data_IF_271520700967
#
_entry.id   IF_271520700967
#
_cell.length_a   1.000
_cell.length_b   1.000
_cell.length_c   1.000
_cell.angle_alpha   90.00
_cell.angle_beta   90.00
_cell.angle_gamma   90.00
#
_symmetry.space_group_name_H-M   'P 1'
#
loop_
_entity.id
_entity.type
_entity.pdbx_description
1 polymer ?
#
# COMPACT_ATOMS: atom_id res chain seq x y z
N UNK A 1 -34.94 38.80 -24.90
CA UNK A 1 -33.48 38.42 -25.41
C UNK A 1 -33.08 37.28 -24.94
N UNK A 2 -33.12 37.42 -23.36
CA UNK A 2 -32.72 36.08 -22.33
C UNK A 2 -33.11 34.47 -22.66
N UNK A 3 -34.24 34.41 -23.76
CA UNK A 3 -34.66 33.06 -23.80
C UNK A 3 -33.88 32.12 -25.39
N UNK A 4 -33.15 33.52 -25.82
CA UNK A 4 -32.49 32.88 -27.52
C UNK A 4 -31.46 33.10 -26.41
N UNK A 5 -30.25 32.89 -26.01
CA UNK A 5 -28.76 33.08 -25.44
C UNK A 5 -28.82 31.68 -24.60
N UNK A 6 -29.61 31.39 -23.47
CA UNK A 6 -30.06 29.61 -23.04
C UNK A 6 -30.33 28.93 -24.21
N UNK A 7 -30.95 28.93 -25.27
CA UNK A 7 -30.95 28.00 -26.35
C UNK A 7 -29.64 27.89 -27.13
N UNK A 8 -28.77 28.13 -27.77
CA UNK A 8 -27.11 28.76 -27.50
C UNK A 8 -26.54 28.17 -27.11
N UNK A 9 -26.47 28.28 -25.62
CA UNK A 9 -25.46 27.45 -24.70
C UNK A 9 -25.85 26.34 -24.67
N UNK A 10 -27.42 25.91 -24.82
CA UNK A 10 -27.33 24.50 -24.91
C UNK A 10 -27.41 23.58 -25.94
N UNK A 11 -26.89 24.11 -27.02
CA UNK A 11 -26.67 23.35 -28.12
C UNK A 11 -25.26 23.37 -28.24
N UNK A 12 -24.22 24.48 -27.80
CA UNK A 12 -23.30 24.37 -28.14
C UNK A 12 -22.75 23.40 -26.93
N UNK A 13 -23.14 23.07 -25.78
CA UNK A 13 -23.08 22.04 -24.92
C UNK A 13 -23.01 20.76 -25.55
N UNK A 14 -24.04 20.43 -25.92
CA UNK A 14 -24.59 19.14 -26.26
C UNK A 14 -23.01 18.88 -27.88
N UNK A 15 -23.22 19.77 -28.65
CA UNK A 15 -22.21 19.80 -29.52
C UNK A 15 -20.86 19.26 -28.87
N UNK A 16 -20.29 19.81 -28.18
CA UNK A 16 -18.93 19.44 -27.57
C UNK A 16 -19.36 18.25 -27.10
N UNK A 17 -20.55 17.62 -26.49
CA UNK A 17 -20.26 16.04 -25.73
C UNK A 17 -20.30 15.22 -26.31
N UNK A 18 -20.96 15.22 -27.69
CA UNK A 18 -21.05 14.74 -29.39
C UNK A 18 -19.59 14.43 -29.96
N UNK A 19 -19.13 15.68 -29.83
CA UNK A 19 -17.58 15.61 -30.16
C UNK A 19 -16.46 14.76 -29.79
N UNK A 20 -16.80 15.05 -27.69
CA UNK A 20 -16.32 13.95 -26.45
C UNK A 20 -16.32 12.56 -27.08
N UNK A 21 -17.73 12.36 -26.91
CA UNK A 21 -18.12 11.22 -27.27
C UNK A 21 -17.29 10.56 -28.49
N UNK A 22 -17.04 11.07 -29.44
CA UNK A 22 -16.62 10.55 -31.10
C UNK A 22 -15.48 10.61 -31.24
N UNK A 23 -14.63 11.50 -29.90
CA UNK A 23 -13.06 11.44 -29.97
C UNK A 23 -12.89 10.45 -29.54
N UNK A 24 -13.75 10.49 -28.14
CA UNK A 24 -13.74 8.68 -27.54
C UNK A 24 -13.78 7.20 -28.41
N UNK A 25 -14.72 7.24 -29.43
CA UNK A 25 -14.86 6.15 -30.42
C UNK A 25 -13.49 6.07 -31.36
N UNK A 26 -13.09 6.90 -31.91
CA UNK A 26 -11.93 6.78 -32.44
C UNK A 26 -10.55 6.79 -32.03
N UNK A 27 -10.54 7.03 -30.58
CA UNK A 27 -9.35 7.08 -29.57
C UNK A 27 -9.30 5.20 -29.31
N UNK A 28 -10.21 4.90 -29.20
CA UNK A 28 -10.87 3.46 -28.72
C UNK A 28 -10.25 2.53 -30.41
N UNK A 29 -11.17 2.77 -31.04
CA UNK A 29 -10.79 2.12 -32.57
C UNK A 29 -9.19 2.11 -32.85
N UNK A 30 -8.51 3.46 -32.64
CA UNK A 30 -7.21 3.42 -32.89
C UNK A 30 -6.29 2.19 -32.07
N UNK A 31 -6.93 2.53 -30.76
CA UNK A 31 -6.28 1.07 -29.67
C UNK A 31 -6.36 -0.10 -30.20
N UNK A 32 -7.63 -0.32 -30.45
CA UNK A 32 -7.72 -1.51 -30.97
C UNK A 32 -7.15 -2.17 -31.80
N UNK A 33 -6.78 -1.52 -33.24
CA UNK A 33 -5.91 -1.40 -34.41
C UNK A 33 -4.67 -1.22 -34.31
N UNK A 34 -4.11 -0.79 -32.85
CA UNK A 34 -2.77 -0.60 -32.49
C UNK A 34 -2.61 -1.96 -31.97
N UNK A 35 -3.30 -2.57 -30.73
CA UNK A 35 -3.22 -3.66 -30.05
C UNK A 35 -3.06 -4.83 -30.92
N UNK A 36 -4.00 -4.83 -32.19
CA UNK A 36 -3.76 -6.21 -33.09
C UNK A 36 -3.03 -6.11 -34.16
N UNK A 37 -2.34 -4.94 -34.44
CA UNK A 37 -1.12 -4.90 -35.04
C UNK A 37 -0.02 -5.16 -34.25
N UNK A 38 0.36 -4.72 -32.74
CA UNK A 38 1.26 -5.84 -32.02
C UNK A 38 1.28 -6.41 -31.53
N UNK A 39 -0.24 -7.05 -31.03
CA UNK A 39 -0.35 -8.98 -31.26
C UNK A 39 0.36 -9.72 -32.42
N UNK A 40 -0.08 -9.20 -33.56
CA UNK A 40 0.27 -9.73 -34.96
C UNK A 40 1.83 -10.14 -34.81
N UNK A 41 2.45 -9.14 -34.67
CA UNK A 41 3.85 -9.10 -34.99
C UNK A 41 4.80 -9.30 -33.82
N UNK A 42 4.42 -10.21 -32.70
CA UNK A 42 5.07 -10.38 -31.56
C UNK A 42 4.70 -11.64 -30.83
N UNK A 43 3.92 -12.58 -31.45
CA UNK A 43 3.63 -13.66 -31.27
C UNK A 43 4.71 -14.72 -31.36
N UNK A 44 5.70 -14.94 -30.79
CA UNK A 44 6.39 -16.01 -30.24
C UNK A 44 5.63 -17.06 -29.54
N UNK A 45 5.64 -18.27 -29.71
CA UNK A 45 5.46 -19.43 -29.09
C UNK A 45 5.51 -19.01 -27.92
N UNK A 46 4.84 -19.13 -27.00
CA UNK A 46 4.06 -19.29 -25.15
C UNK A 46 5.14 -20.43 -24.97
N UNK A 47 6.47 -19.96 -23.94
CA UNK A 47 7.62 -21.09 -23.29
C UNK A 47 7.24 -21.58 -22.48
N UNK A 48 7.04 -20.32 -21.08
CA UNK A 48 6.17 -20.70 -20.16
C UNK A 48 5.38 -19.85 -19.38
N UNK A 49 4.39 -20.15 -18.65
CA UNK A 49 3.33 -19.47 -18.30
C UNK A 49 3.72 -19.22 -16.78
N UNK A 50 3.22 -18.18 -16.33
CA UNK A 50 3.23 -18.11 -14.75
C UNK A 50 1.94 -18.32 -13.92
N UNK A 51 1.16 -18.87 -13.18
CA UNK A 51 -0.23 -18.65 -12.68
C UNK A 51 0.16 -17.69 -11.35
N UNK A 52 -0.74 -17.07 -11.13
CA UNK A 52 -0.76 -15.94 -9.46
C UNK A 52 -2.06 -15.89 -9.29
N UNK A 53 -2.44 -16.39 -8.20
CA UNK A 53 -3.63 -16.06 -7.32
C UNK A 53 -3.26 -14.73 -6.22
N UNK A 54 -4.27 -13.95 -6.55
CA UNK A 54 -5.08 -12.94 -5.89
C UNK A 54 -5.85 -13.77 -4.49
N UNK A 55 -4.83 -13.27 -3.39
CA UNK A 55 -6.36 -13.89 -2.08
C UNK A 55 -6.69 -12.99 -1.44
N UNK A 56 -7.98 -12.89 -1.62
CA UNK A 56 -8.65 -11.81 0.20
C UNK A 56 -9.90 -12.33 0.35
N UNK A 57 -10.01 -12.03 2.04
CA UNK A 57 -11.30 -12.03 2.23
C UNK A 57 -12.14 -11.41 2.24
N UNK A 58 -13.62 -11.14 2.38
CA UNK A 58 -14.12 -10.06 2.42
C UNK A 58 -14.61 -9.82 4.22
N UNK A 59 -14.33 -8.02 3.83
CA UNK A 59 -14.32 -7.61 5.72
C UNK A 59 -15.58 -7.14 6.16
N UNK A 60 -16.23 -7.01 7.09
CA UNK A 60 -17.05 -6.24 7.45
C UNK A 60 -17.37 -4.86 7.33
N UNK A 61 -18.23 -4.54 6.64
CA UNK A 61 -17.80 -2.89 5.95
C UNK A 61 -18.09 -1.63 7.29
N UNK A 62 -16.99 -0.91 7.14
CA UNK A 62 -16.76 0.10 8.60
C UNK A 62 -18.22 1.37 8.40
N UNK A 63 -18.26 1.73 9.63
CA UNK A 63 -19.44 2.90 9.41
C UNK A 63 -19.00 3.83 8.41
N UNK A 64 -19.18 4.39 6.89
CA UNK A 64 -19.09 5.42 6.93
C UNK A 64 -19.12 6.95 7.68
N UNK A 65 -17.93 7.42 7.54
CA UNK A 65 -17.75 8.92 8.65
C UNK A 65 -17.83 9.69 7.45
N UNK A 66 -17.46 9.51 6.11
CA UNK A 66 -17.36 10.90 5.21
C UNK A 66 -18.19 10.33 3.82
N UNK A 67 -18.64 11.30 3.17
CA UNK A 67 -19.44 10.73 2.22
C UNK A 67 -18.24 10.90 0.83
N UNK A 68 -16.89 11.44 1.13
CA UNK A 68 -15.65 11.74 0.22
C UNK A 68 -15.16 10.81 0.32
N UNK A 69 -15.14 9.54 1.29
CA UNK A 69 -13.82 8.44 1.37
C UNK A 69 -15.00 7.34 1.22
N UNK A 70 -15.19 6.95 -0.24
CA UNK A 70 -15.96 5.63 -0.84
C UNK A 70 -15.43 3.83 -0.21
N UNK A 71 -16.11 3.75 0.24
CA UNK A 71 -15.82 1.79 0.56
C UNK A 71 -15.50 1.42 -0.71
N UNK A 72 -13.98 0.78 -0.48
CA UNK A 72 -13.49 0.18 -1.69
C UNK A 72 -13.54 -1.42 -1.64
N UNK A 73 -14.54 -2.00 -2.12
CA UNK A 73 -14.61 -3.51 -2.26
C UNK A 73 -13.93 -4.39 -3.21
N UNK A 74 -12.87 -3.46 -4.33
CA UNK A 74 -12.27 -3.84 -5.59
C UNK A 74 -10.79 -3.34 -5.38
N UNK A 75 -9.94 -3.03 -3.63
CA UNK A 75 -8.90 -2.94 -3.59
C UNK A 75 -7.59 -4.11 -3.86
N UNK A 76 -6.82 -3.82 -4.62
CA UNK A 76 -5.50 -4.56 -4.88
C UNK A 76 -6.12 -5.23 -6.54
N UNK A 77 -7.48 -5.44 -6.90
CA UNK A 77 -8.00 -5.87 -7.75
C UNK A 77 -6.93 -5.40 -9.21
N UNK A 78 -7.00 -3.59 -9.39
CA UNK A 78 -6.58 -3.13 -10.47
C UNK A 78 -5.26 -3.10 -10.37
N UNK A 79 -4.45 -3.28 -9.05
CA UNK A 79 -2.82 -3.27 -9.07
C UNK A 79 -2.87 -4.03 -9.92
N UNK A 80 -2.94 -5.69 -9.02
CA UNK A 80 -2.77 -7.02 -10.03
C UNK A 80 -2.51 -7.19 -11.31
N UNK A 81 -3.80 -6.31 -12.06
CA UNK A 81 -4.15 -6.04 -13.29
C UNK A 81 -2.77 -5.66 -14.09
N UNK A 82 -2.79 -4.53 -13.45
CA UNK A 82 -2.38 -3.78 -14.25
C UNK A 82 -0.74 -4.01 -13.83
N UNK A 83 -0.21 -5.04 -13.12
CA UNK A 83 1.12 -5.06 -13.23
C UNK A 83 1.59 -6.35 -13.91
N UNK A 84 -0.08 -7.20 -14.18
CA UNK A 84 0.23 -8.20 -15.17
C UNK A 84 0.76 -7.67 -16.92
N UNK A 85 -0.38 -6.67 -16.77
CA UNK A 85 -0.05 -5.77 -18.08
C UNK A 85 1.20 -5.44 -18.17
N UNK A 86 1.85 -4.85 -17.42
CA UNK A 86 3.88 -4.45 -17.63
C UNK A 86 4.54 -5.40 -17.66
N UNK A 87 3.94 -6.71 -16.90
CA UNK A 87 5.04 -8.13 -17.09
C UNK A 87 4.94 -8.55 -18.78
N UNK A 88 3.83 -8.57 -19.43
CA UNK A 88 3.26 -8.82 -20.56
C UNK A 88 4.22 -7.77 -21.66
N UNK A 89 4.42 -7.07 -21.28
CA UNK A 89 5.36 -6.02 -22.46
C UNK A 89 6.90 -6.77 -22.52
N UNK A 90 7.26 -7.26 -21.61
CA UNK A 90 8.60 -7.55 -21.61
C UNK A 90 8.38 -9.11 -22.11
N UNK A 91 6.84 -9.76 -21.24
CA UNK A 91 6.60 -11.47 -21.37
C UNK A 91 6.71 -11.48 -23.02
N UNK A 92 6.00 -10.83 -23.81
CA UNK A 92 5.95 -10.94 -25.07
C UNK A 92 6.98 -11.19 -26.35
N UNK A 93 8.17 -10.47 -25.42
CA UNK A 93 9.67 -10.71 -26.44
C UNK A 93 10.36 -11.91 -25.87
N UNK A 94 9.83 -12.25 -24.71
CA UNK A 94 10.95 -13.58 -23.83
C UNK A 94 9.71 -14.94 -24.34
N UNK A 95 8.19 -14.96 -24.27
CA UNK A 95 7.37 -15.89 -24.55
C UNK A 95 7.11 -16.01 -23.60
N UNK A 96 6.90 -14.94 -22.17
CA UNK A 96 6.42 -15.62 -21.39
C UNK A 96 5.04 -15.06 -21.01
N UNK A 97 4.10 -15.69 -20.38
CA UNK A 97 2.71 -15.39 -20.04
C UNK A 97 2.06 -15.55 -18.77
N UNK A 98 1.61 -14.44 -18.20
CA UNK A 98 1.51 -14.02 -16.77
C UNK A 98 0.11 -14.62 -16.82
N UNK A 99 -0.66 -15.10 -15.80
CA UNK A 99 -1.94 -15.67 -16.03
C UNK A 99 -2.43 -15.45 -14.42
N UNK A 100 -3.47 -14.70 -13.61
CA UNK A 100 -4.39 -14.28 -12.60
C UNK A 100 -5.30 -14.56 -12.00
N UNK A 101 -5.61 -15.81 -11.35
CA UNK A 101 -6.87 -16.02 -11.03
C UNK A 101 -7.37 -15.10 -9.57
N UNK A 102 -8.47 -14.72 -9.61
CA UNK A 102 -9.09 -13.46 -8.45
C UNK A 102 -9.87 -14.77 -7.56
N UNK A 103 -9.88 -15.11 -6.32
CA UNK A 103 -10.45 -15.48 -5.30
C UNK A 103 -10.65 -14.35 -4.35
N UNK A 104 -11.67 -13.94 -4.29
CA UNK A 104 -12.45 -13.36 -2.73
C UNK A 104 -13.21 -14.31 -1.92
N UNK A 105 -12.71 -15.08 -0.51
CA UNK A 105 -13.18 -15.64 0.23
C UNK A 105 -14.29 -14.75 0.94
N UNK A 106 -15.71 -15.63 1.09
CA UNK A 106 -16.30 -14.71 1.74
C UNK A 106 -16.24 -14.83 3.16
N UNK A 107 -17.28 -13.92 4.11
CA UNK A 107 -16.75 -14.44 5.54
C UNK A 107 -17.39 -15.91 6.06
N UNK A 108 -18.44 -16.54 5.60
CA UNK A 108 -18.97 -17.33 6.05
C UNK A 108 -18.27 -18.51 5.82
N UNK A 109 -17.06 -18.42 4.39
CA UNK A 109 -16.08 -19.23 3.72
C UNK A 109 -14.88 -19.83 4.88
N UNK A 110 -14.22 -21.23 4.95
CA UNK A 110 -13.04 -20.94 5.72
C UNK A 110 -12.11 -20.57 4.45
N UNK A 111 -10.85 -19.60 4.59
CA UNK A 111 -10.00 -19.53 3.88
C UNK A 111 -8.87 -20.37 4.41
N UNK A 112 -8.88 -21.05 4.94
CA UNK A 112 -7.73 -22.00 5.23
C UNK A 112 -8.24 -23.50 4.19
N UNK A 113 -9.19 -23.48 4.18
CA UNK A 113 -9.70 -25.01 3.06
C UNK A 113 -9.76 -24.26 2.05
N UNK A 114 -10.07 -23.23 1.41
CA UNK A 114 -9.85 -22.44 -0.24
C UNK A 114 -8.41 -22.33 0.01
N UNK A 115 -7.80 -22.34 0.33
CA UNK A 115 -6.40 -21.95 0.28
C UNK A 115 -5.52 -23.33 0.01
N UNK A 116 -5.76 -24.45 0.85
CA UNK A 116 -5.73 -25.85 0.78
C UNK A 116 -5.31 -26.06 -0.45
N UNK A 117 -7.04 -26.36 -0.97
CA UNK A 117 -7.20 -26.48 -2.37
C UNK A 117 -6.82 -25.79 -3.64
N UNK A 118 -6.71 -24.11 -3.86
CA UNK A 118 -5.92 -23.91 -4.15
C UNK A 118 -4.30 -24.53 -4.64
N UNK A 119 -3.49 -24.61 -3.45
CA UNK A 119 -2.56 -25.72 -3.49
C UNK A 119 -1.86 -26.80 -3.83
N UNK A 120 -3.07 -27.72 -3.65
CA UNK A 120 -3.68 -29.23 -3.97
C UNK A 120 -3.38 -28.63 -5.59
N UNK A 121 -4.12 -27.65 -6.09
CA UNK A 121 -4.35 -27.77 -7.62
C UNK A 121 -3.15 -27.36 -8.34
N UNK A 122 -1.80 -27.05 -7.71
CA UNK A 122 -0.48 -26.72 -7.94
C UNK A 122 -0.13 -25.28 -8.22
N UNK A 123 -0.93 -24.35 -7.61
CA UNK A 123 -0.77 -22.83 -7.81
C UNK A 123 0.42 -22.64 -6.49
N UNK A 124 1.43 -21.89 -6.93
CA UNK A 124 2.96 -21.76 -5.88
C UNK A 124 2.91 -19.97 -5.72
N UNK A 125 2.22 -19.04 -6.11
CA UNK A 125 2.53 -17.41 -6.07
C UNK A 125 1.15 -17.19 -5.66
N UNK A 126 0.95 -16.70 -4.59
CA UNK A 126 -0.27 -15.87 -3.80
C UNK A 126 0.30 -14.60 -3.40
N UNK A 127 -0.55 -13.35 -4.10
CA UNK A 127 -1.05 -12.04 -3.67
C UNK A 127 -1.72 -12.05 -2.51
N UNK A 128 -1.28 -11.60 -1.18
CA UNK A 128 -2.85 -11.82 -0.25
C UNK A 128 -2.64 -10.50 0.37
N UNK A 129 -4.06 -10.27 0.06
CA UNK A 129 -4.91 -8.98 0.88
C UNK A 129 -5.72 -9.62 2.13
N UNK A 130 -4.90 -9.89 2.69
CA UNK A 130 -5.59 -10.56 4.27
C UNK A 130 -4.82 -9.93 5.86
N UNK A 131 -5.44 -10.07 6.60
CA UNK A 131 -4.80 -9.26 7.78
C UNK A 131 -3.82 -9.86 8.17
N UNK A 132 -2.99 -9.91 9.72
CA UNK A 132 -2.15 -10.15 10.15
C UNK A 132 -2.59 -11.96 10.71
N UNK A 133 -3.32 -11.63 10.93
CA UNK A 133 -3.75 -13.37 11.74
C UNK A 133 -4.13 -14.23 11.01
N UNK A 134 -5.02 -14.33 9.78
CA UNK A 134 -4.92 -14.87 8.84
C UNK A 134 -3.89 -15.18 7.92
N UNK A 135 -3.01 -14.04 7.59
CA UNK A 135 -1.05 -14.34 7.11
C UNK A 135 -0.29 -15.09 8.18
N UNK A 136 -0.79 -15.53 9.26
CA UNK A 136 -0.24 -16.10 9.83
C UNK A 136 -0.67 -17.40 10.12
N UNK A 137 -1.48 -17.95 10.09
CA UNK A 137 -2.37 -19.08 9.75
C UNK A 137 -2.06 -19.77 8.48
N UNK A 138 -2.15 -19.19 7.46
CA UNK A 138 -1.91 -19.25 5.99
C UNK A 138 -0.48 -19.82 5.84
N UNK A 139 0.49 -19.27 6.30
CA UNK A 139 2.14 -19.24 6.63
C UNK A 139 2.58 -20.36 6.99
N UNK A 140 1.76 -20.81 8.52
CA UNK A 140 1.94 -21.87 9.43
C UNK A 140 1.53 -23.35 8.90
N UNK A 141 0.30 -23.54 7.74
CA UNK A 141 0.15 -24.46 6.90
C UNK A 141 1.39 -25.59 6.59
N UNK A 142 0.89 -27.07 6.57
CA UNK A 142 2.63 -27.78 6.33
C UNK A 142 1.93 -27.53 4.92
N UNK A 143 1.39 -27.37 4.01
CA UNK A 143 1.31 -27.60 2.73
C UNK A 143 2.06 -25.62 2.36
N UNK A 144 1.99 -24.85 2.91
CA UNK A 144 2.34 -23.97 2.31
C UNK A 144 3.74 -23.65 2.48
N UNK A 145 4.95 -24.84 2.50
CA UNK A 145 6.00 -25.00 3.16
C UNK A 145 6.74 -24.36 1.44
N UNK A 146 6.24 -25.12 0.38
CA UNK A 146 6.52 -25.06 -1.40
C UNK A 146 5.91 -24.06 -2.01
N UNK A 147 5.43 -22.55 -1.43
CA UNK A 147 4.65 -21.43 -1.73
C UNK A 147 5.34 -20.24 -2.15
N UNK A 148 5.16 -19.52 -2.54
CA UNK A 148 5.28 -17.83 -2.34
C UNK A 148 4.18 -17.11 -1.78
N UNK A 149 4.12 -16.69 -0.59
CA UNK A 149 2.83 -16.08 0.21
C UNK A 149 3.10 -14.26 0.22
N UNK A 150 3.22 -13.41 -0.79
CA UNK A 150 2.97 -12.35 -0.84
C UNK A 150 2.29 -11.02 -0.22
N UNK A 151 2.39 -10.60 0.96
CA UNK A 151 1.74 -9.26 1.52
C UNK A 151 1.81 -8.36 1.07
N UNK A 152 0.51 -7.89 1.02
CA UNK A 152 0.44 -6.66 0.30
C UNK A 152 -0.28 -5.33 1.15
N UNK A 153 -1.11 -6.06 2.22
CA UNK A 153 -1.67 -4.84 3.34
C UNK A 153 -1.74 -4.98 4.64
N UNK A 154 -0.59 -6.12 5.39
CA UNK A 154 -0.07 -6.51 6.63
C UNK A 154 0.45 -5.21 6.75
N UNK A 155 0.41 -4.47 7.82
CA UNK A 155 1.62 -3.67 8.67
C UNK A 155 2.48 -4.28 9.99
N UNK A 156 1.55 -5.50 10.43
CA UNK A 156 2.06 -5.71 11.29
C UNK A 156 3.43 -6.09 11.56
N UNK A 157 4.23 -6.02 12.55
CA UNK A 157 5.62 -6.07 12.91
C UNK A 157 6.04 -8.05 13.39
N UNK A 158 5.42 -7.91 14.33
CA UNK A 158 5.28 -9.75 14.57
C UNK A 158 5.46 -10.55 13.29
N UNK A 159 4.88 -10.22 12.23
CA UNK A 159 5.06 -11.15 10.88
C UNK A 159 6.43 -10.92 10.49
N UNK A 160 6.97 -10.30 10.93
CA UNK A 160 8.63 -9.78 10.23
C UNK A 160 9.45 -10.09 11.14
N UNK A 161 9.35 -10.65 12.20
CA UNK A 161 10.09 -10.50 13.48
C UNK A 161 9.86 -12.06 14.35
N UNK A 162 8.82 -12.24 15.02
CA UNK A 162 8.38 -13.53 16.02
C UNK A 162 8.05 -14.22 15.25
N UNK A 163 7.14 -13.54 14.71
CA UNK A 163 6.47 -14.98 13.44
C UNK A 163 6.74 -15.41 11.93
N UNK A 164 8.10 -14.35 11.79
CA UNK A 164 8.62 -14.76 10.52
C UNK A 164 8.30 -16.33 9.79
N UNK A 165 7.83 -16.02 8.23
CA UNK A 165 8.27 -17.31 7.96
C UNK A 165 8.76 -17.15 6.79
N UNK A 166 9.69 -17.98 6.14
CA UNK A 166 10.88 -18.27 4.74
C UNK A 166 9.43 -18.11 3.75
N UNK A 167 8.46 -18.36 3.57
CA UNK A 167 7.48 -18.72 2.76
C UNK A 167 6.26 -17.70 2.48
N UNK A 168 6.53 -16.36 3.42
CA UNK A 168 5.85 -14.91 3.52
C UNK A 168 6.65 -14.21 3.54
N UNK A 169 6.37 -13.13 2.24
CA UNK A 169 7.34 -12.09 1.89
C UNK A 169 6.67 -10.89 1.92
N UNK A 170 7.10 -10.00 2.47
CA UNK A 170 6.04 -7.96 2.41
C UNK A 170 6.33 -7.00 1.82
N UNK A 171 4.89 -7.17 0.55
CA UNK A 171 5.67 -5.55 -0.07
C UNK A 171 5.18 -4.72 0.81
N UNK A 172 3.99 -4.45 1.61
CA UNK A 172 3.31 -3.81 2.36
C UNK A 172 4.25 -3.53 3.54
N UNK A 173 4.89 -2.02 3.96
CA UNK A 173 5.34 -1.34 5.32
C UNK A 173 5.19 -1.90 6.55
N UNK A 174 6.04 -2.36 6.97
CA UNK A 174 5.86 -2.42 8.45
C UNK A 174 5.90 -1.09 9.23
N UNK A 175 4.50 -1.02 10.25
CA UNK A 175 4.13 -0.05 11.33
C UNK A 175 5.38 0.60 11.87
N UNK A 176 6.37 0.03 11.83
CA UNK A 176 7.89 0.61 12.36
C UNK A 176 8.75 1.05 11.30
N UNK A 177 8.47 1.30 9.75
CA UNK A 177 8.93 1.41 8.77
C UNK A 177 8.33 2.84 8.44
N UNK A 178 6.86 2.43 8.56
CA UNK A 178 5.72 4.16 8.68
C UNK A 178 6.53 5.08 9.42
N UNK A 179 6.52 4.50 11.22
CA UNK A 179 6.92 5.27 12.56
C UNK A 179 8.28 5.53 12.22
N UNK A 180 9.35 5.25 12.03
CA UNK A 180 10.88 5.77 11.64
C UNK A 180 11.02 6.94 10.24
N UNK A 181 10.26 6.43 9.52
CA UNK A 181 9.99 7.57 8.58
C UNK A 181 9.40 9.15 8.79
N UNK A 182 8.40 9.22 9.38
CA UNK A 182 7.73 10.32 10.10
C UNK A 182 8.80 10.66 11.47
N UNK A 183 9.20 10.01 11.95
CA UNK A 183 10.12 10.00 13.36
C UNK A 183 11.25 10.86 12.35
N UNK A 184 11.74 10.37 11.68
CA UNK A 184 13.22 11.19 11.11
C UNK A 184 12.74 12.83 10.20
N UNK A 185 11.74 12.73 9.65
CA UNK A 185 11.17 13.98 9.45
C UNK A 185 10.87 15.09 10.62
N UNK A 186 9.95 14.54 11.98
CA UNK A 186 9.76 15.32 12.70
C UNK A 186 11.22 15.81 13.77
N UNK A 187 12.06 14.86 13.62
CA UNK A 187 13.66 15.23 14.24
C UNK A 187 13.83 16.49 13.54
N UNK A 188 13.97 16.13 11.92
CA UNK A 188 15.01 17.22 11.39
C UNK A 188 14.00 18.91 11.40
N UNK A 189 12.73 18.26 11.75
CA UNK A 189 11.61 20.05 12.14
C UNK A 189 11.82 20.34 13.29
N UNK A 190 12.46 19.25 14.64
CA UNK A 190 12.72 20.02 15.61
C UNK A 190 11.60 19.92 16.41
N UNK A 191 10.51 18.96 16.07
CA UNK A 191 9.35 18.24 16.66
C UNK A 191 9.59 17.22 17.50
N UNK A 192 9.78 17.68 19.33
CA UNK A 192 10.73 16.41 19.67
C UNK A 192 9.73 16.26 20.86
N UNK A 193 8.87 16.95 21.17
CA UNK A 193 7.67 16.66 22.17
C UNK A 193 6.25 16.22 21.50
N UNK A 194 6.24 14.95 21.73
CA UNK A 194 5.00 14.26 21.23
C UNK A 194 3.95 14.21 22.24
N UNK A 195 2.77 14.48 21.86
CA UNK A 195 1.58 13.82 22.52
C UNK A 195 0.81 12.60 21.49
N UNK A 196 1.09 11.55 22.17
CA UNK A 196 0.36 10.72 21.83
C UNK A 196 -1.30 10.25 21.84
N UNK A 197 -1.86 9.86 20.93
CA UNK A 197 -3.49 9.85 21.15
C UNK A 197 -3.35 8.65 20.30
N UNK A 198 -4.15 7.36 21.41
CA UNK A 198 -4.27 6.02 20.48
C UNK A 198 -5.79 5.91 20.54
N UNK A 199 -6.15 5.46 19.20
CA UNK A 199 -7.57 4.75 19.44
C UNK A 199 -7.62 3.40 20.32
N UNK A 200 -8.98 2.18 20.46
CA UNK A 200 -9.02 1.72 21.52
C UNK A 200 -8.83 0.12 20.54
N UNK A 201 -8.18 -0.02 19.42
CA UNK A 201 -8.50 -0.80 18.37
C UNK A 201 -6.90 -2.13 18.69
N UNK A 202 -6.81 -2.95 18.15
CA UNK A 202 -6.25 -3.43 17.97
C UNK A 202 -4.49 -2.88 17.12
N UNK A 203 -5.17 -2.81 15.88
CA UNK A 203 -4.42 -1.74 15.02
C UNK A 203 -3.41 -0.88 15.33
N UNK A 204 -4.68 0.12 16.04
CA UNK A 204 -4.14 1.27 16.66
C UNK A 204 -3.31 1.45 17.98
N UNK A 205 -3.27 0.00 18.50
CA UNK A 205 -1.96 -0.45 19.44
C UNK A 205 -0.90 -0.68 18.91
N UNK A 206 -1.21 -1.25 18.32
CA UNK A 206 0.53 -1.83 17.26
C UNK A 206 0.94 -0.90 16.76
N UNK A 207 0.13 0.50 16.12
CA UNK A 207 0.61 0.98 15.53
C UNK A 207 1.71 2.12 16.13
N UNK A 208 0.60 2.43 17.79
CA UNK A 208 1.22 3.09 18.69
C UNK A 208 2.31 2.62 19.32
N UNK A 209 2.55 1.60 19.52
CA UNK A 209 3.50 0.52 19.61
C UNK A 209 4.72 1.08 19.02
N UNK A 210 4.71 0.93 17.88
CA UNK A 210 5.94 0.92 16.96
C UNK A 210 6.19 2.61 16.66
N UNK A 211 5.46 3.90 16.76
CA UNK A 211 5.44 5.21 17.41
C UNK A 211 6.47 5.22 18.30
N UNK A 212 5.89 4.52 19.73
CA UNK A 212 6.77 4.67 20.62
C UNK A 212 8.16 4.26 20.65
N UNK A 213 8.55 2.97 19.66
CA UNK A 213 9.86 2.10 19.95
C UNK A 213 10.52 3.75 18.78
N UNK A 214 10.11 4.04 18.04
CA UNK A 214 10.55 4.91 16.71
C UNK A 214 11.21 6.32 18.08
N UNK A 215 9.86 6.58 18.75
CA UNK A 215 10.34 7.58 19.52
C UNK A 215 12.24 7.46 20.40
N UNK A 216 12.11 6.06 21.05
CA UNK A 216 12.38 6.00 21.58
C UNK A 216 14.12 5.22 20.60
N UNK A 217 13.71 5.55 19.59
CA UNK A 217 15.21 5.40 18.41
C UNK A 217 16.00 6.31 18.11
N UNK A 218 14.99 7.39 18.17
CA UNK A 218 15.48 8.90 17.70
C UNK A 218 15.17 10.11 18.55
N UNK A 219 15.42 9.60 19.80
CA UNK A 219 15.59 10.67 21.15
C UNK A 219 14.56 11.53 20.96
N UNK A 220 13.49 11.15 21.01
CA UNK A 220 12.07 11.79 20.99
C UNK A 220 11.00 11.79 22.24
N UNK A 221 10.71 12.88 22.81
CA UNK A 221 9.75 12.92 24.36
C UNK A 221 8.40 12.74 24.19
N UNK A 222 7.77 11.79 24.57
CA UNK A 222 6.56 11.64 24.40
C UNK A 222 6.22 12.70 26.01
N UNK A 223 5.28 13.34 25.79
CA UNK A 223 4.92 14.09 26.70
C UNK A 223 3.91 13.76 27.68
N UNK A 224 2.49 13.29 26.68
CA UNK A 224 1.69 12.37 27.09
C UNK A 224 1.21 11.59 26.63
N UNK A 225 0.40 10.23 26.69
CA UNK A 225 -0.10 9.19 26.28
C UNK A 225 -1.31 9.58 26.67
N UNK A 226 -2.83 9.64 25.58
CA UNK A 226 -4.22 9.11 25.78
C UNK A 226 -4.77 8.48 25.09
N UNK A 227 -5.77 7.41 25.76
CA UNK A 227 -6.30 6.31 24.75
C UNK A 227 -7.69 7.33 24.61
N UNK A 228 -7.92 7.13 23.49
CA UNK A 228 -9.34 7.74 23.12
C UNK A 228 -10.68 6.74 22.86
N UNK A 229 -11.30 7.14 24.20
CA UNK A 229 -12.57 5.54 24.63
C UNK A 229 -13.45 6.89 24.58
N UNK A 230 -13.74 7.19 23.49
CA UNK A 230 -15.21 8.05 23.79
C UNK A 230 -16.40 6.97 22.58
N UNK A 231 -17.43 6.62 23.03
CA UNK A 231 -18.51 5.85 22.27
C UNK A 231 -19.17 6.82 21.83
N UNK A 232 -18.97 8.16 22.13
CA UNK A 232 -20.11 9.10 21.37
C UNK A 232 -19.84 9.33 19.67
N UNK A 233 -21.48 9.92 18.98
CA UNK A 233 -21.17 9.77 17.55
C UNK A 233 -20.51 11.71 17.30
N UNK A 234 -19.08 11.56 17.25
CA UNK A 234 -17.95 13.03 16.99
C UNK A 234 -18.46 14.19 15.88
N UNK A 235 -19.46 13.73 14.74
CA UNK A 235 -20.09 14.37 13.99
C UNK A 235 -20.74 15.49 14.91
N UNK A 236 -21.32 14.85 15.86
CA UNK A 236 -22.07 16.03 17.33
C UNK A 236 -21.53 16.65 18.22
N UNK A 237 -20.19 15.44 18.69
CA UNK A 237 -19.62 16.54 19.83
C UNK A 237 -18.45 16.50 19.91
N UNK A 238 -17.41 16.26 18.65
CA UNK A 238 -16.16 16.91 18.50
C UNK A 238 -15.98 18.09 19.19
N UNK A 239 -16.68 18.89 18.94
CA UNK A 239 -16.44 20.63 19.14
C UNK A 239 -16.45 20.51 20.98
N UNK A 240 -16.76 19.79 21.43
CA UNK A 240 -17.16 19.82 23.13
C UNK A 240 -15.98 19.24 23.59
N UNK A 241 -16.24 17.72 23.29
CA UNK A 241 -14.85 16.41 23.75
C UNK A 241 -13.45 16.93 22.96
N UNK A 242 -13.13 17.06 21.72
CA UNK A 242 -11.85 17.34 21.82
C UNK A 242 -10.91 18.15 22.32
N UNK A 243 -11.54 19.45 22.93
CA UNK A 243 -10.56 20.22 23.58
C UNK A 243 -10.48 20.09 24.84
N UNK A 244 -11.72 19.50 25.55
CA UNK A 244 -11.41 19.16 26.67
C UNK A 244 -10.39 17.88 26.72
N UNK A 245 -10.54 17.04 26.40
CA UNK A 245 -9.63 15.59 26.33
C UNK A 245 -7.96 16.25 25.64
N UNK A 246 -7.72 17.19 25.00
CA UNK A 246 -6.36 17.74 24.79
C UNK A 246 -6.12 18.70 25.65
N UNK A 247 -6.35 18.86 26.54
CA UNK A 247 -6.18 20.42 27.53
C UNK A 247 -5.55 19.79 28.16
N UNK A 248 -3.91 20.96 28.87
CA UNK A 248 -3.20 20.51 29.64
C UNK A 248 -1.69 20.16 29.38
N UNK A 249 -1.79 19.55 28.42
CA UNK A 249 -0.60 18.83 27.50
C UNK A 249 0.36 20.09 26.71
N UNK A 250 1.48 20.50 26.98
CA UNK A 250 2.85 20.86 26.60
C UNK A 250 3.52 19.88 25.29
N UNK A 251 2.86 20.26 23.97
CA UNK A 251 3.68 19.47 22.94
C UNK A 251 4.27 19.96 21.99
N UNK A 252 5.37 19.58 20.91
CA UNK A 252 5.54 20.38 19.44
C UNK A 252 4.29 19.93 18.56
N UNK A 253 3.77 18.63 18.97
CA UNK A 253 3.31 18.07 17.75
C UNK A 253 1.91 16.93 18.70
N UNK A 254 0.81 16.73 17.87
CA UNK A 254 0.40 15.37 17.99
C UNK A 254 0.40 14.23 17.47
N UNK A 255 0.53 12.80 17.98
CA UNK A 255 0.83 11.96 17.05
C UNK A 255 -0.59 10.91 17.34
N UNK A 256 -0.41 10.63 15.96
CA UNK A 256 -2.31 10.19 16.33
C UNK A 256 -1.89 8.83 15.32
N UNK A 257 -2.19 7.84 16.36
CA UNK A 257 -2.81 5.85 16.16
C UNK A 257 -4.06 5.81 15.44
N UNK A 258 -4.88 6.00 14.72
CA UNK A 258 -6.19 5.45 14.51
C UNK A 258 -6.43 4.68 13.05
N UNK A 259 -5.79 3.56 13.05
CA UNK A 259 -6.10 3.11 11.47
C UNK A 259 -7.16 2.76 10.70
N UNK A 260 -8.38 2.92 11.76
CA UNK A 260 -9.48 2.18 11.09
C UNK A 260 -10.15 4.21 10.76
N UNK A 261 -9.47 5.08 11.08
CA UNK A 261 -9.97 6.18 10.87
C UNK A 261 -10.92 6.87 11.71
N UNK A 262 -11.25 6.43 12.65
CA UNK A 262 -12.70 6.50 13.64
C UNK A 262 -13.15 7.91 14.10
N UNK A 263 -11.53 8.33 14.81
CA UNK A 263 -11.60 9.58 15.40
C UNK A 263 -10.77 10.68 14.97
N UNK A 264 -9.88 10.10 14.51
CA UNK A 264 -8.67 11.11 13.97
C UNK A 264 -8.61 12.69 12.87
N UNK A 265 -9.78 12.06 12.02
CA UNK A 265 -9.91 13.28 11.03
C UNK A 265 -11.40 14.79 12.36
N UNK A 266 -11.51 14.29 13.12
CA UNK A 266 -12.09 15.00 13.91
C UNK A 266 -11.20 16.07 14.86
N UNK A 267 -9.84 15.38 14.99
CA UNK A 267 -8.79 16.03 16.19
C UNK A 267 -8.51 17.30 15.15
N UNK A 268 -8.46 17.82 13.76
CA UNK A 268 -7.87 18.55 13.20
C UNK A 268 -8.61 19.74 13.33
N UNK A 269 -8.08 20.99 14.08
CA UNK A 269 -8.63 22.63 14.73
C UNK A 269 -9.55 22.70 15.74
N UNK A 270 -9.31 21.15 16.15
CA UNK A 270 -10.58 21.03 17.57
C UNK A 270 -10.00 21.48 18.67
N UNK A 271 -8.39 20.54 18.39
CA UNK A 271 -7.62 20.54 20.04
C UNK A 271 -7.51 22.32 20.46
N UNK A 272 -7.31 21.98 21.95
CA UNK A 272 -6.93 22.60 22.89
C UNK A 272 -5.96 23.58 22.34
N UNK A 273 -5.02 23.40 22.39
CA UNK A 273 -3.89 24.09 21.67
C UNK A 273 -3.80 23.78 19.69
N UNK A 274 -3.25 24.73 19.02
CA UNK A 274 -3.48 24.45 17.40
C UNK A 274 -2.45 23.84 17.28
N UNK A 275 -1.93 22.48 16.95
CA UNK A 275 -0.40 22.23 16.62
C UNK A 275 -1.13 21.22 15.37
N UNK A 276 0.04 20.76 14.88
CA UNK A 276 0.08 20.27 13.43
C UNK A 276 -0.48 18.75 14.03
N UNK A 277 -0.60 18.02 13.60
CA UNK A 277 -1.58 16.71 13.74
C UNK A 277 -0.84 15.46 12.34
N UNK A 278 0.02 14.54 12.69
CA UNK A 278 0.78 13.27 12.21
C UNK A 278 0.14 12.06 12.43
N UNK A 279 0.80 10.82 12.15
CA UNK A 279 0.44 9.81 12.08
C UNK A 279 -0.46 8.83 11.49
N UNK A 280 -1.62 8.47 11.66
CA UNK A 280 -2.68 8.23 11.13
C UNK A 280 -3.35 8.80 10.04
N UNK A 281 -2.95 10.10 10.67
CA UNK A 281 -4.04 11.55 10.25
C UNK A 281 -3.22 12.85 9.80
N UNK A 282 -3.46 13.56 9.66
CA UNK A 282 -2.76 15.12 8.86
C UNK A 282 -1.86 14.50 8.14
N UNK A 283 -0.39 14.49 8.76
CA UNK A 283 0.88 14.20 7.81
C UNK A 283 0.87 12.63 8.31
N UNK A 284 0.55 11.55 6.98
CA UNK A 284 0.73 10.72 6.99
C UNK A 284 1.98 9.96 6.44
N UNK A 285 2.57 8.65 6.94
CA UNK A 285 3.60 7.96 6.24
C UNK A 285 2.67 6.97 5.74
N UNK A 286 3.35 6.70 4.16
CA UNK A 286 2.41 5.50 3.44
C UNK A 286 3.49 4.97 2.48
N UNK A 287 3.29 4.28 1.87
CA UNK A 287 4.09 3.50 0.50
C UNK A 287 3.66 4.01 -0.76
N UNK A 288 2.26 4.82 -0.62
CA UNK A 288 1.56 5.49 -1.83
C UNK A 288 0.81 6.70 -1.45
N UNK A 289 0.57 7.12 -2.37
CA UNK A 289 -0.64 8.65 -2.34
C UNK A 289 -0.98 9.12 -3.61
N UNK A 290 -1.86 9.74 -4.05
CA UNK A 290 -2.59 10.42 -5.22
C UNK A 290 -1.63 11.66 -5.33
N UNK A 291 -1.20 12.12 -4.04
CA UNK A 291 0.16 13.83 -4.86
C UNK A 291 0.93 12.93 -5.01
N UNK A 292 1.54 11.62 -5.20
CA UNK A 292 2.78 11.49 -5.53
C UNK A 292 3.10 11.46 -7.26
N UNK A 293 3.67 12.65 -7.45
CA UNK A 293 4.21 12.93 -9.19
C UNK A 293 5.44 12.46 -9.99
N UNK A 294 6.19 12.43 -8.69
CA UNK A 294 7.83 12.28 -8.80
C UNK A 294 8.37 11.06 -10.23
N UNK A 295 9.10 10.64 -10.71
CA UNK A 295 9.57 9.27 -11.08
C UNK A 295 8.42 8.53 -11.66
N UNK A 296 7.99 9.09 -12.70
CA UNK A 296 6.78 8.51 -13.70
C UNK A 296 5.55 7.90 -12.63
N UNK A 297 5.41 8.24 -11.29
CA UNK A 297 4.01 8.44 -10.53
C UNK A 297 3.07 8.78 -11.22
N UNK A 298 2.88 9.66 -12.04
CA UNK A 298 2.03 10.64 -12.73
C UNK A 298 1.11 9.49 -13.66
N UNK A 299 1.92 9.07 -14.50
CA UNK A 299 1.86 7.96 -15.39
C UNK A 299 1.16 6.72 -15.07
N UNK A 300 1.90 6.29 -13.97
CA UNK A 300 1.63 5.26 -12.85
C UNK A 300 -0.17 5.14 -12.99
N UNK A 301 -0.59 6.29 -12.21
CA UNK A 301 -1.80 7.48 -11.52
C UNK A 301 -2.69 7.14 -12.73
N UNK A 302 -2.35 7.89 -13.85
CA UNK A 302 -3.54 7.96 -14.78
C UNK A 302 -3.79 6.79 -15.37
N UNK A 303 -2.71 6.26 -15.71
CA UNK A 303 -3.06 4.60 -16.08
C UNK A 303 -3.98 3.44 -15.04
N UNK A 304 -3.76 3.67 -13.94
CA UNK A 304 -4.55 2.79 -13.25
C UNK A 304 -5.96 3.74 -13.00
N UNK A 305 -6.17 5.22 -12.83
CA UNK A 305 -7.31 5.59 -12.83
C UNK A 305 -7.95 5.62 -14.11
N UNK A 306 -7.50 5.64 -15.19
CA UNK A 306 -8.33 4.84 -16.81
C UNK A 306 -8.82 3.50 -16.31
N UNK A 307 -8.40 2.56 -15.81
CA UNK A 307 -8.88 1.32 -15.37
C UNK A 307 -9.21 1.10 -14.59
N UNK A 308 -9.31 1.83 -13.46
CA UNK A 308 -10.07 1.88 -12.81
C UNK A 308 -11.06 2.83 -11.93
N UNK A 309 -11.88 3.38 -12.69
CA UNK A 309 -12.16 5.12 -12.06
C UNK A 309 -11.85 5.65 -11.14
N UNK A 310 -10.83 5.38 -10.47
CA UNK A 310 -10.23 5.95 -8.83
C UNK A 310 -8.75 6.21 -8.62
N UNK A 311 -8.59 6.56 -7.78
CA UNK A 311 -7.04 6.81 -7.53
C UNK A 311 -6.94 5.56 -7.00
N UNK A 312 -5.34 5.28 -7.35
CA UNK A 312 -4.59 4.10 -7.02
C UNK A 312 -4.60 4.37 -5.44
N UNK A 313 -4.53 3.64 -4.35
CA UNK A 313 -4.49 2.85 -2.83
C UNK A 313 -3.42 2.54 -2.54
N UNK A 314 -2.69 2.50 -1.26
CA UNK A 314 -1.19 2.08 -1.22
C UNK A 314 -1.37 0.63 -1.13
N UNK A 315 -2.82 0.12 -1.05
CA UNK A 315 -2.85 -1.97 -1.38
C UNK A 315 -2.84 -2.10 -2.73
N UNK A 316 -3.46 -1.01 -3.75
CA UNK A 316 -3.42 -1.22 -5.01
C UNK A 316 -2.01 -1.36 -5.53
N UNK A 317 -1.11 -0.05 -5.11
CA UNK A 317 0.48 -0.51 -5.23
C UNK A 317 1.12 -1.44 -4.76
N UNK A 318 0.65 -2.06 -3.65
CA UNK A 318 1.30 -3.18 -3.40
C UNK A 318 0.99 -4.18 -4.02
N UNK A 319 -0.26 -4.40 -4.86
CA UNK A 319 -0.19 -5.59 -5.19
C UNK A 319 0.16 -5.54 -6.96
N UNK A 320 0.25 -3.92 -7.56
CA UNK A 320 1.06 -3.63 -8.70
C UNK A 320 2.46 -4.57 -8.16
N UNK A 321 3.02 -3.87 -7.40
CA UNK A 321 4.84 -4.23 -7.11
C UNK A 321 4.51 -5.87 -6.74
N UNK A 322 3.94 -6.80 -5.77
CA UNK A 322 3.64 -7.79 -5.96
C UNK A 322 3.90 -8.92 -7.16
N UNK A 323 3.14 -8.07 -8.06
CA UNK A 323 2.96 -9.10 -9.21
C UNK A 323 4.25 -8.83 -10.12
N UNK A 324 4.41 -7.24 -10.28
CA UNK A 324 5.94 -6.76 -10.77
C UNK A 324 7.29 -7.75 -10.33
N UNK A 325 7.24 -8.08 -9.23
CA UNK A 325 8.55 -8.40 -8.12
C UNK A 325 8.13 -10.05 -8.59
N UNK A 326 7.34 -10.64 -9.32
CA UNK A 326 7.18 -12.29 -9.79
C UNK A 326 7.53 -11.93 -10.94
N UNK A 327 7.16 -10.84 -11.78
CA UNK A 327 7.54 -10.58 -13.11
C UNK A 327 8.77 -10.37 -13.63
N UNK A 328 9.40 -9.58 -12.99
CA UNK A 328 10.68 -9.20 -12.70
C UNK A 328 11.93 -10.43 -12.68
N UNK A 329 11.65 -11.43 -11.43
CA UNK A 329 12.09 -12.20 -10.78
C UNK A 329 12.22 -13.46 -12.48
N UNK A 330 10.95 -13.77 -12.79
CA UNK A 330 10.57 -14.85 -13.80
C UNK A 330 11.28 -14.41 -15.08
N UNK A 331 11.27 -13.17 -15.32
CA UNK A 331 11.88 -12.51 -16.94
C UNK A 331 13.61 -12.97 -16.47
N UNK A 332 14.18 -12.75 -15.51
CA UNK A 332 15.75 -12.76 -15.51
C UNK A 332 15.82 -13.75 -15.12
N UNK A 333 15.57 -15.21 -14.73
CA UNK A 333 16.00 -16.13 -13.99
C UNK A 333 15.54 -16.95 -15.17
N UNK A 334 14.20 -16.76 -16.39
CA UNK A 334 13.86 -17.50 -17.50
C UNK A 334 13.37 -19.12 -16.56
N UNK A 335 12.90 -19.21 -15.93
CA UNK A 335 11.90 -19.90 -14.82
C UNK A 335 11.29 -19.50 -13.85
N UNK A 336 10.28 -20.37 -13.89
CA UNK A 336 9.20 -20.49 -12.79
C UNK A 336 9.08 -20.88 -11.83
N UNK A 337 9.91 -21.81 -11.80
CA UNK A 337 10.34 -22.74 -10.32
C UNK A 337 10.37 -21.41 -8.77
N UNK A 338 10.06 -22.27 -7.83
CA UNK A 338 9.80 -21.33 -6.40
C UNK A 338 11.07 -21.34 -6.45
N UNK A 339 12.26 -22.78 -6.33
CA UNK A 339 13.39 -22.23 -5.81
C UNK A 339 14.01 -20.83 -6.25
N UNK A 340 14.07 -21.20 -8.13
CA UNK A 340 14.75 -20.36 -8.41
C UNK A 340 14.41 -18.92 -8.06
N UNK A 341 13.30 -18.60 -8.47
CA UNK A 341 12.33 -17.23 -8.08
C UNK A 341 13.05 -16.76 -6.90
N UNK A 342 12.82 -17.65 -5.77
CA UNK A 342 13.20 -17.40 -4.27
C UNK A 342 14.92 -16.72 -4.49
N UNK A 343 15.91 -17.68 -4.92
CA UNK A 343 16.95 -17.59 -4.50
C UNK A 343 17.52 -15.94 -5.67
N UNK A 344 16.61 -15.87 -6.45
CA UNK A 344 17.25 -14.26 -7.36
C UNK A 344 16.66 -13.53 -6.28
N UNK A 345 15.10 -13.74 -6.03
CA UNK A 345 14.46 -12.25 -5.03
C UNK A 345 15.62 -11.72 -3.99
N UNK A 346 16.22 -12.63 -3.04
CA UNK A 346 17.13 -12.49 -1.90
C UNK A 346 18.58 -12.39 -2.50
N UNK A 347 18.87 -11.89 -3.76
CA UNK A 347 20.28 -12.04 -4.42
C UNK A 347 20.54 -10.60 -4.62
N UNK A 348 21.44 -9.87 -4.38
CA UNK A 348 22.16 -8.35 -4.64
C UNK A 348 21.87 -8.41 -5.90
N UNK A 349 21.95 -9.13 -6.73
CA UNK A 349 21.14 -8.57 -7.99
C UNK A 349 19.67 -8.49 -8.72
N UNK A 350 19.27 -8.38 -7.07
CA UNK A 350 17.30 -8.07 -7.58
C UNK A 350 16.97 -6.90 -7.13
N UNK A 351 16.66 -5.96 -8.00
CA UNK A 351 15.91 -4.39 -7.86
C UNK A 351 15.12 -4.39 -9.16
N UNK A 352 13.94 -3.70 -8.42
CA UNK A 352 13.20 -3.16 -9.51
C UNK A 352 12.56 -1.57 -9.20
N UNK A 353 11.89 -0.72 -10.73
CA UNK A 353 11.95 0.23 -10.55
C UNK A 353 10.28 0.39 -9.78
N UNK A 354 9.79 1.09 -9.01
CA UNK A 354 8.97 1.29 -8.51
C UNK A 354 8.39 2.61 -8.34
N UNK A 355 8.62 3.29 -9.00
CA UNK A 355 8.16 5.46 -9.26
C UNK A 355 8.48 5.78 -7.93
N UNK A 356 9.69 5.48 -7.28
CA UNK A 356 10.23 5.97 -6.08
C UNK A 356 11.35 6.31 -5.85
N UNK A 357 12.21 7.03 -7.32
CA UNK A 357 13.26 7.45 -7.27
C UNK A 357 14.77 6.22 -7.11
N UNK A 358 14.69 5.25 -6.95
CA UNK A 358 15.58 4.16 -6.06
C UNK A 358 14.70 2.75 -6.72
N UNK A 359 15.76 1.98 -6.89
CA UNK A 359 15.47 0.42 -6.66
C UNK A 359 14.82 -0.18 -5.66
N UNK A 360 13.77 -0.40 -5.56
CA UNK A 360 13.44 -1.82 -4.00
C UNK A 360 13.64 -3.31 -4.23
N UNK A 361 14.25 -3.47 -2.89
CA UNK A 361 14.35 -4.98 -2.84
C UNK A 361 14.42 -5.56 -1.62
N UNK A 362 14.06 -6.81 -1.75
CA UNK A 362 14.18 -7.54 -0.28
C UNK A 362 15.24 -7.44 0.44
N UNK A 363 14.63 -7.50 2.09
CA UNK A 363 15.70 -7.61 3.26
C UNK A 363 15.83 -9.59 3.09
N UNK A 364 16.77 -9.99 3.38
CA UNK A 364 17.32 -11.04 3.30
C UNK A 364 16.85 -11.77 5.04
N UNK A 365 17.05 -10.96 5.65
CA UNK A 365 16.65 -11.50 7.03
C UNK A 365 15.35 -11.52 7.59
N UNK A 366 14.82 -11.06 6.93
CA UNK A 366 12.78 -10.99 7.22
C UNK A 366 12.08 -10.63 5.91
N UNK A 367 12.52 -11.41 4.73
CA UNK A 367 11.61 -10.72 3.66
C UNK A 367 10.62 -9.91 3.13
N UNK A 368 10.85 -8.13 4.01
CA UNK A 368 10.63 -7.33 3.53
C UNK A 368 11.17 -6.77 2.88
N UNK A 369 10.15 -5.70 1.76
CA UNK A 369 10.98 -5.08 0.49
C UNK A 369 11.16 -3.88 1.45
N UNK A 370 12.64 -3.31 1.03
CA UNK A 370 12.96 -2.05 1.19
C UNK A 370 11.72 -0.90 0.16
N UNK A 371 11.95 -0.17 0.52
CA UNK A 371 11.10 0.98 -0.42
C UNK A 371 11.20 2.14 0.53
N UNK A 372 11.48 3.30 -0.42
CA UNK A 372 10.92 5.00 0.46
C UNK A 372 9.47 5.01 0.82
N UNK A 373 9.45 5.75 1.90
CA UNK A 373 8.25 5.73 2.42
C UNK A 373 7.37 7.65 1.97
N UNK A 374 6.58 7.60 1.62
CA UNK A 374 5.98 9.14 1.43
C UNK A 374 5.53 9.20 2.67
N UNK A 375 5.60 10.88 3.25
CA UNK A 375 4.98 11.29 3.95
C UNK A 375 4.05 12.34 3.12
N UNK A 376 2.81 12.36 3.45
CA UNK A 376 1.72 12.56 2.36
C UNK A 376 0.56 13.48 3.07
N UNK A 377 0.21 14.81 3.10
CA UNK A 377 -1.18 15.48 3.60
C UNK A 377 -1.81 15.41 2.88
N UNK A 378 -3.11 15.06 3.36
CA UNK A 378 -4.39 14.73 2.15
C UNK A 378 -4.35 15.36 0.76
N UNK A 379 -3.94 16.69 0.31
CA UNK A 379 -3.39 16.95 -0.94
C UNK A 379 -2.25 17.06 -1.56
N UNK A 380 -0.83 16.57 -0.57
CA UNK A 380 0.16 17.54 -1.14
C UNK A 380 1.12 16.49 -0.48
N UNK A 381 2.33 16.35 -1.22
CA UNK A 381 3.46 15.45 -0.74
C UNK A 381 4.01 16.56 0.01
N UNK A 382 4.75 16.10 1.30
CA UNK A 382 5.84 16.96 1.57
C UNK A 382 6.75 16.56 2.07
N UNK A 383 7.43 14.88 1.67
CA UNK A 383 8.57 14.69 1.92
C UNK A 383 8.98 13.07 1.52
N UNK A 384 9.83 12.56 1.40
CA UNK A 384 10.34 11.52 1.03
C UNK A 384 11.20 10.89 2.29
N UNK A 385 11.23 9.94 3.18
CA UNK A 385 11.91 8.97 4.02
C UNK A 385 12.75 7.73 3.43
N UNK A 386 13.89 7.49 3.52
CA UNK A 386 14.90 8.08 4.36
C UNK A 386 14.78 9.32 4.27
N UNK A 387 14.77 10.07 4.98
CA UNK A 387 15.59 11.87 5.00
C UNK A 387 16.86 11.93 5.53
N UNK A 388 17.45 12.63 4.48
CA UNK A 388 19.08 13.39 4.26
C UNK A 388 19.78 12.95 5.81
N UNK A 389 21.01 12.84 5.55
CA UNK A 389 21.88 12.67 6.96
C UNK A 389 21.93 11.25 7.72
N UNK A 390 20.84 9.86 7.42
CA UNK A 390 20.44 9.44 8.00
C UNK A 390 21.16 8.02 7.17
N UNK A 391 22.24 7.87 7.83
CA UNK A 391 22.84 6.84 7.04
C UNK A 391 22.87 5.78 7.46
N UNK A 392 23.07 4.41 6.22
CA UNK A 392 23.20 3.25 6.96
C UNK A 392 24.20 1.90 6.09
N UNK A 393 25.05 1.36 6.86
CA UNK A 393 26.44 0.37 5.97
C UNK A 393 25.82 -0.06 4.81
N UNK A 394 24.94 -0.73 4.51
CA UNK A 394 24.16 -1.16 3.70
C UNK A 394 23.25 -0.84 2.78
N UNK A 395 22.26 0.15 3.41
CA UNK A 395 21.29 0.64 2.42
C UNK A 395 20.89 2.07 3.34
N UNK A 396 20.62 3.12 2.73
CA UNK A 396 19.45 4.23 3.65
C UNK A 396 18.75 3.86 4.02
N UNK A 397 17.72 2.55 2.97
CA UNK A 397 16.51 2.33 3.24
C UNK A 397 16.18 1.44 4.54
N UNK A 398 17.19 0.80 4.82
CA UNK A 398 17.45 -0.35 6.09
C UNK A 398 17.90 1.10 7.20
N UNK A 399 17.92 1.82 7.31
CA UNK A 399 17.14 3.25 8.28
C UNK A 399 15.94 3.19 8.83
N UNK A 400 14.87 2.91 7.93
CA UNK A 400 13.48 2.32 8.22
C UNK A 400 12.77 1.25 8.77
N UNK A 401 12.61 0.81 9.84
CA UNK A 401 11.93 -0.39 10.20
C UNK A 401 13.29 -1.21 11.48
N UNK A 402 12.85 -2.75 11.49
CA UNK A 402 13.43 -3.21 12.20
C UNK A 402 15.08 -3.70 11.27
N UNK A 403 16.21 -3.52 11.59
CA UNK A 403 17.74 -3.56 11.05
C UNK A 403 18.02 -5.17 11.64
N UNK A 404 18.73 -5.49 10.59
CA UNK A 404 19.71 -7.37 10.58
C UNK A 404 19.71 -7.57 12.29
N UNK A 405 20.47 -6.71 12.96
CA UNK A 405 21.01 -6.66 14.33
C UNK A 405 20.16 -6.70 15.41
N UNK A 406 18.27 -5.81 14.84
CA UNK A 406 17.68 -5.77 16.04
C UNK A 406 16.67 -7.10 15.50
N UNK A 407 17.00 -7.67 14.63
CA UNK A 407 15.89 -8.78 14.58
C UNK A 407 15.66 -10.05 14.88
N UNK A 408 14.42 -10.51 15.39
CA UNK A 408 14.31 -12.09 15.93
C UNK A 408 14.27 -13.15 14.97
N UNK A 409 13.77 -12.73 14.06
CA UNK A 409 13.80 -13.48 12.62
C UNK A 409 14.91 -14.62 12.29
N UNK A 410 14.57 -15.54 11.73
CA UNK A 410 15.04 -16.56 11.27
C UNK A 410 14.67 -16.68 10.07
N UNK A 411 14.84 -16.47 8.96
CA UNK A 411 14.18 -16.32 7.58
C UNK A 411 15.62 -17.21 6.82
#
# INVERSE_FOLDING_TARGET
>A
RDRVASRGLGDLYKRQIQQLEERKKIDLERKKKRDDRGSKKFAKDIKLTTDIIFITKEREVPAVLSNLDPILNDEGFYGIQLGVEDNLTTGRFLGHDYKVKMIQVSLKEDLEEEFKKLIKSGYTYFVADLNSGELSKLSNLKESKNILLINIRSKEDSLRNEFCKTNLIHVAPSYTMLSDALTQYLVKKKWKKWFLVIGPEKEDKAYADALKKSAKKFNIKIKEERVWDFASDLRRTAQKEIPIFTKGVNYDIMVVADEKGEFGEYLSYRTWDPRLIVGSQGLKPTNWHRTHEQWGATQMQNRFRRKSGRWMTPVDYSAWVAVRVIGEAVSRVQDNKLQSIKEYLFSEGFGIGAYKGVKVSFRNWNGQLRQPILLAAPRSMVSVSPQEGYLHPTSELDTLGVDEPESSCIF
#
